data_IF_957169681176
#
_entry.id   IF_957169681176
#
_cell.length_a   1.000
_cell.length_b   1.000
_cell.length_c   1.000
_cell.angle_alpha   90.00
_cell.angle_beta   90.00
_cell.angle_gamma   90.00
#
_symmetry.space_group_name_H-M   'P 1'
#
loop_
_entity.id
_entity.type
_entity.pdbx_description
1 polymer ?
#
# COMPACT_ATOMS: atom_id res chain seq x y z
N UNK A 1 -6.82 0.70 14.32
CA UNK A 1 -6.33 -0.14 13.98
C UNK A 1 -5.85 -1.21 14.95
N UNK A 2 -6.02 -0.96 16.57
CA UNK A 2 -5.30 -1.55 17.56
C UNK A 2 -6.58 -2.15 17.78
N UNK A 3 -8.16 -2.08 17.91
CA UNK A 3 -9.25 -2.88 18.08
C UNK A 3 -9.25 -3.76 16.94
N UNK A 4 -8.95 -3.51 15.67
CA UNK A 4 -8.84 -4.97 14.59
C UNK A 4 -7.59 -5.84 14.96
N UNK A 5 -7.11 -5.79 15.32
CA UNK A 5 -6.23 -6.52 15.75
C UNK A 5 -6.44 -7.25 17.13
N UNK A 6 -6.79 -6.56 17.82
CA UNK A 6 -7.41 -7.53 19.54
C UNK A 6 -8.32 -8.46 18.63
N UNK A 7 -9.56 -8.15 18.13
CA UNK A 7 -10.20 -8.41 17.26
C UNK A 7 -10.40 -9.68 16.74
N UNK A 8 -9.05 -9.86 15.52
CA UNK A 8 -8.58 -10.62 15.14
C UNK A 8 -7.71 -11.98 15.97
N UNK A 9 -7.58 -11.52 16.66
CA UNK A 9 -6.99 -12.45 18.05
C UNK A 9 -7.73 -13.32 18.34
N UNK A 10 -8.73 -12.16 19.02
CA UNK A 10 -10.37 -12.99 19.85
C UNK A 10 -10.87 -13.92 19.13
N UNK A 11 -11.12 -13.38 18.05
CA UNK A 11 -11.77 -14.72 16.70
C UNK A 11 -11.00 -16.03 16.28
N UNK A 12 -9.62 -15.56 16.78
CA UNK A 12 -8.67 -16.77 15.82
C UNK A 12 -8.49 -16.86 14.00
N UNK A 13 -8.55 -15.06 13.86
CA UNK A 13 -8.24 -15.01 12.39
C UNK A 13 -7.01 -15.12 12.33
N UNK A 14 -6.62 -15.99 11.46
CA UNK A 14 -5.09 -16.49 11.22
C UNK A 14 -4.10 -15.69 9.98
N UNK A 15 -5.37 -14.82 9.48
CA UNK A 15 -4.64 -14.30 8.00
C UNK A 15 -4.34 -13.24 8.05
N UNK A 16 -3.08 -12.33 7.18
CA UNK A 16 -2.67 -10.84 7.31
C UNK A 16 -3.46 -10.04 7.26
N UNK A 17 -3.19 -9.07 8.05
CA UNK A 17 -4.24 -8.07 7.76
C UNK A 17 -3.25 -6.82 6.82
N UNK A 18 -3.68 -6.43 6.14
CA UNK A 18 -3.51 -5.48 5.00
C UNK A 18 -4.27 -4.29 4.95
N UNK A 19 -3.64 -3.30 4.59
CA UNK A 19 -3.28 -1.70 4.45
C UNK A 19 -3.18 -1.39 2.94
N UNK A 20 -3.92 -1.03 2.16
CA UNK A 20 -3.84 -0.54 0.66
C UNK A 20 -3.75 1.07 0.77
N UNK A 21 -2.43 1.35 0.50
CA UNK A 21 -1.76 2.62 0.59
C UNK A 21 -2.50 3.45 -1.07
N UNK A 22 -3.48 4.74 -0.98
CA UNK A 22 -4.37 5.14 -1.72
C UNK A 22 -4.04 6.73 -1.84
N UNK A 23 -3.12 7.52 -2.47
CA UNK A 23 -3.45 8.53 -2.28
C UNK A 23 -4.96 9.37 -2.79
N UNK A 24 -5.50 10.10 -2.17
CA UNK A 24 -7.05 11.01 -2.37
C UNK A 24 -6.93 11.84 -3.29
N UNK A 25 -7.86 11.95 -4.45
CA UNK A 25 -7.87 12.92 -5.53
C UNK A 25 -8.81 14.35 -4.57
N UNK A 26 -8.61 15.11 -3.85
CA UNK A 26 -9.36 16.28 -3.43
C UNK A 26 -8.60 16.41 -1.52
N UNK A 27 -8.52 17.64 -1.63
CA UNK A 27 -8.03 18.59 -0.68
C UNK A 27 -8.37 18.21 0.45
N UNK A 28 -8.03 16.68 1.57
CA UNK A 28 -7.98 16.35 2.65
C UNK A 28 -7.45 15.49 2.95
N UNK A 29 -6.05 15.20 3.46
CA UNK A 29 -5.40 14.52 3.94
C UNK A 29 -5.59 13.06 3.62
N UNK A 30 -4.84 12.23 2.83
CA UNK A 30 -4.96 11.25 2.62
C UNK A 30 -3.64 10.61 3.66
N UNK A 31 -4.28 10.14 4.93
CA UNK A 31 -3.47 9.28 5.82
C UNK A 31 -2.91 8.02 5.45
N UNK A 32 -2.28 7.82 3.81
CA UNK A 32 -1.31 7.15 3.60
C UNK A 32 -0.23 7.45 2.64
N UNK A 33 0.03 9.08 3.20
CA UNK A 33 1.55 9.13 2.93
C UNK A 33 2.72 8.81 3.54
N UNK A 34 3.25 7.81 2.72
CA UNK A 34 4.45 6.99 3.21
C UNK A 34 4.84 6.10 4.27
N UNK A 35 5.50 4.92 4.36
CA UNK A 35 5.90 3.97 5.58
C UNK A 35 6.18 4.95 6.44
N UNK A 36 6.63 6.23 6.30
CA UNK A 36 7.07 7.04 7.99
C UNK A 36 6.83 7.53 8.79
N UNK A 37 5.30 7.75 8.60
CA UNK A 37 4.53 7.93 10.11
C UNK A 37 4.23 7.10 10.60
N UNK A 38 4.10 5.73 10.22
CA UNK A 38 4.08 4.71 11.28
C UNK A 38 5.31 4.11 12.84
N UNK A 39 6.48 4.86 11.79
CA UNK A 39 7.30 4.73 13.35
C UNK A 39 7.98 5.69 14.31
N UNK A 40 7.01 6.65 14.55
CA UNK A 40 6.84 7.69 15.32
C UNK A 40 6.23 7.31 16.73
N UNK A 41 6.16 6.15 17.20
CA UNK A 41 4.93 6.00 18.73
C UNK A 41 5.25 4.54 19.13
N UNK A 42 6.07 4.74 20.46
CA UNK A 42 6.13 3.19 20.92
C UNK A 42 4.68 1.89 20.91
N UNK A 43 3.59 2.73 20.68
CA UNK A 43 2.46 1.96 20.31
C UNK A 43 2.26 1.56 19.08
N UNK A 44 2.98 2.33 17.79
CA UNK A 44 2.80 2.51 16.32
C UNK A 44 3.55 1.12 16.33
N UNK A 45 4.51 0.78 17.02
CA UNK A 45 5.43 -0.52 16.81
C UNK A 45 4.73 -1.97 16.91
N UNK A 46 3.67 -1.92 17.36
CA UNK A 46 3.25 -3.10 18.29
C UNK A 46 2.54 -3.98 17.07
N UNK A 47 1.66 -3.05 16.19
CA UNK A 47 0.65 -3.10 15.51
C UNK A 47 1.23 -3.59 13.97
N UNK A 48 2.15 -2.39 14.08
CA UNK A 48 2.83 -2.83 12.78
C UNK A 48 3.84 -3.96 12.35
N UNK A 49 4.08 -4.68 13.14
CA UNK A 49 4.44 -6.09 12.99
C UNK A 49 3.31 -7.09 12.86
N UNK A 50 1.58 -7.00 12.70
CA UNK A 50 0.58 -7.53 12.60
C UNK A 50 -0.23 -7.11 11.46
N UNK A 51 0.72 -6.28 10.45
CA UNK A 51 -0.18 -5.24 9.49
C UNK A 51 0.72 -5.19 8.57
N UNK A 52 0.42 -5.71 7.52
CA UNK A 52 1.58 -5.46 5.93
C UNK A 52 0.87 -4.74 4.79
N UNK A 53 1.69 -4.15 3.91
CA UNK A 53 1.21 -3.60 2.58
C UNK A 53 0.72 -4.69 1.18
N UNK A 54 -0.92 -3.90 0.73
CA UNK A 54 -1.23 -4.63 -0.21
C UNK A 54 -0.86 -3.22 -0.94
N UNK A 55 0.08 -3.57 -2.10
CA UNK A 55 0.35 -2.33 -3.07
C UNK A 55 -0.22 -2.28 -4.67
N UNK A 56 -1.18 -1.79 -4.55
CA UNK A 56 -1.36 -1.27 -6.11
C UNK A 56 -0.94 -0.52 -7.10
N UNK A 57 -0.40 -0.90 -8.12
CA UNK A 57 0.30 -0.24 -9.24
C UNK A 57 0.10 1.30 -9.58
N UNK A 58 -1.39 1.33 -9.56
CA UNK A 58 -2.11 2.66 -10.11
C UNK A 58 -1.84 3.56 -9.07
N UNK A 59 -2.46 3.36 -7.90
CA UNK A 59 -2.05 3.61 -6.57
C UNK A 59 -0.44 4.47 -6.50
N UNK A 60 0.52 3.66 -6.74
CA UNK A 60 2.07 4.10 -6.87
C UNK A 60 1.80 5.45 -7.39
N UNK A 61 1.41 4.93 -8.33
CA UNK A 61 1.98 5.96 -10.01
C UNK A 61 1.31 7.48 -10.06
N UNK A 62 -0.13 7.33 -8.95
CA UNK A 62 -1.07 8.89 -8.67
C UNK A 62 0.11 9.49 -7.35
N UNK A 63 0.49 8.19 -6.69
CA UNK A 63 1.50 8.75 -5.88
C UNK A 63 2.83 9.78 -5.98
N UNK A 64 2.86 9.66 -7.29
CA UNK A 64 4.15 10.13 -7.94
C UNK A 64 5.63 8.71 -8.00
N UNK A 65 5.29 7.59 -7.26
CA UNK A 65 5.81 6.89 -7.46
C UNK A 65 6.20 5.52 -7.82
N UNK A 66 7.27 5.01 -9.24
CA UNK A 66 7.21 3.48 -9.69
C UNK A 66 6.64 2.73 -8.97
N UNK A 67 5.75 2.30 -9.15
CA UNK A 67 5.04 0.89 -8.65
C UNK A 67 6.91 -0.16 -8.11
N UNK A 68 7.63 -0.41 -8.94
CA UNK A 68 8.60 -0.75 -8.73
C UNK A 68 9.31 -0.71 -7.05
N UNK A 69 9.48 1.12 -6.79
CA UNK A 69 9.40 1.60 -5.88
C UNK A 69 8.89 1.40 -4.42
N UNK A 70 7.56 1.80 -4.58
CA UNK A 70 7.07 0.73 -3.41
C UNK A 70 7.07 -0.45 -2.94
N UNK A 71 7.15 -1.31 -3.99
CA UNK A 71 7.61 -2.52 -3.86
C UNK A 71 8.92 -3.15 -2.89
N UNK A 72 9.87 -2.51 -3.38
CA UNK A 72 11.45 -2.48 -2.95
C UNK A 72 11.24 -1.99 -1.41
N UNK A 73 10.65 -1.14 -1.43
CA UNK A 73 10.72 -0.09 0.23
C UNK A 73 9.85 -1.02 1.25
N UNK A 74 8.62 -1.60 0.79
CA UNK A 74 7.73 -2.17 1.23
C UNK A 74 8.63 -3.67 1.76
N UNK A 75 9.46 -4.23 0.76
CA UNK A 75 10.23 -5.43 1.03
C UNK A 75 11.17 -5.14 1.90
N UNK A 76 12.56 -3.85 1.81
CA UNK A 76 13.20 -3.40 2.77
C UNK A 76 12.59 -3.23 3.71
N UNK A 77 11.68 -2.41 4.25
CA UNK A 77 11.14 -2.43 5.64
C UNK A 77 10.23 -3.52 6.51
N UNK A 78 10.28 -4.79 5.60
CA UNK A 78 9.46 -6.03 5.96
C UNK A 78 8.12 -5.68 6.09
N UNK A 79 7.37 -4.87 5.03
CA UNK A 79 5.94 -4.60 5.39
C UNK A 79 5.11 -5.05 4.17
N UNK A 80 5.81 -5.83 3.12
CA UNK A 80 5.28 -6.49 1.99
C UNK A 80 4.34 -7.45 2.27
N UNK A 81 3.50 -7.41 1.98
CA UNK A 81 1.81 -8.36 2.13
C UNK A 81 1.35 -9.10 0.97
N UNK A 82 1.03 -8.16 0.07
CA UNK A 82 0.17 -8.26 -1.51
C UNK A 82 0.45 -7.78 -2.49
N UNK A 83 -0.33 -7.73 -3.90
CA UNK A 83 -0.55 -6.58 -4.65
C UNK A 83 -1.67 -6.82 -5.24
N UNK A 84 -2.34 -5.74 -5.68
CA UNK A 84 -3.19 -5.45 -6.57
C UNK A 84 -2.53 -5.31 -7.70
N UNK A 85 -2.66 -6.11 -8.90
CA UNK A 85 -2.32 -5.94 -10.52
C UNK A 85 -2.87 -5.18 -11.39
N UNK A 86 -2.81 -3.71 -10.96
CA UNK A 86 -3.75 -2.96 -12.32
C UNK A 86 -2.34 -2.14 -12.99
N UNK A 87 -3.33 -0.76 -13.82
CA UNK A 87 -2.14 0.33 -14.26
C UNK A 87 -3.35 1.37 -14.20
N UNK A 88 -2.53 2.49 -14.48
CA UNK A 88 -2.97 4.01 -14.42
C UNK A 88 -3.37 3.96 -16.01
N UNK A 89 -3.49 5.40 -16.18
CA UNK A 89 -3.02 6.55 -17.45
C UNK A 89 -2.17 7.76 -16.73
N UNK A 90 -1.41 7.45 -17.35
CA UNK A 90 -0.50 8.81 -16.98
C UNK A 90 -0.85 10.16 -17.02
N UNK A 91 -1.77 9.98 -18.29
CA UNK A 91 -2.69 11.75 -18.78
C UNK A 91 -3.49 11.79 -18.15
N UNK A 92 -4.48 11.04 -16.88
CA UNK A 92 -5.56 10.32 -16.25
C UNK A 92 -5.28 10.86 -14.56
N UNK A 93 -5.72 11.55 -13.77
CA UNK A 93 -5.00 12.20 -12.76
C UNK A 93 -5.97 11.30 -11.92
N UNK A 94 -6.50 10.42 -12.27
CA UNK A 94 -7.20 9.44 -11.30
C UNK A 94 -6.97 8.26 -11.63
N UNK A 95 -7.72 7.49 -10.60
CA UNK A 95 -7.80 5.72 -10.65
C UNK A 95 -8.47 5.08 -11.88
N UNK A 96 -7.74 4.72 -12.75
CA UNK A 96 -8.77 3.76 -14.00
C UNK A 96 -8.71 2.75 -13.96
N UNK A 97 -8.50 1.33 -12.83
CA UNK A 97 -7.83 0.38 -12.77
C UNK A 97 -8.18 -0.78 -14.20
N UNK A 98 -7.29 -0.37 -14.82
CA UNK A 98 -7.24 -1.01 -16.07
C UNK A 98 -6.28 -2.08 -16.04
N UNK A 99 -6.83 -2.97 -16.59
CA UNK A 99 -6.01 -4.48 -16.14
C UNK A 99 -3.96 -4.07 -16.93
N UNK A 100 -3.43 -4.72 -16.10
CA UNK A 100 -2.04 -4.84 -16.90
C UNK A 100 -2.36 -5.60 -18.56
N UNK A 101 -2.25 -4.52 -19.22
CA UNK A 101 -1.31 -4.83 -20.39
C UNK A 101 -0.15 -5.77 -21.05
N UNK A 102 -0.01 -6.79 -22.22
CA UNK A 102 1.39 -7.51 -21.82
C UNK A 102 2.61 -6.75 -22.03
N UNK A 103 3.71 -6.88 -21.41
CA UNK A 103 4.39 -6.67 -21.09
C UNK A 103 5.34 -5.91 -22.38
N UNK A 104 4.95 -4.10 -22.82
CA UNK A 104 6.30 -3.21 -22.95
C UNK A 104 7.49 -3.58 -22.47
N UNK A 105 8.32 -4.41 -22.39
CA UNK A 105 9.10 -4.40 -22.05
C UNK A 105 9.84 -3.03 -21.68
N UNK A 106 9.73 -2.26 -20.20
CA UNK A 106 10.10 -0.81 -19.68
C UNK A 106 11.23 -0.78 -20.33
N UNK A 107 11.77 0.23 -21.36
CA UNK A 107 13.18 0.28 -22.14
C UNK A 107 14.16 1.42 -21.23
N UNK A 108 14.27 1.27 -19.84
CA UNK A 108 15.78 1.79 -19.53
C UNK A 108 15.96 2.71 -20.55
#
# INVERSE_FOLDING_TARGET
MQLVVEHKHKIGFKGTLLIEPKRRSRPSISMTMMPLPFTASSNSLVWEKEIKLNIEANHATLAGHSFHHEIATAIALGLFGSVDANRGDPQLGWDTDQFRTASKRMRW
#
